data_IF_200085411100
#
_entry.id   IF_200085411100
#
_cell.length_a   1.000
_cell.length_b   1.000
_cell.length_c   1.000
_cell.angle_alpha   90.00
_cell.angle_beta   90.00
_cell.angle_gamma   90.00
#
_symmetry.space_group_name_H-M   'P 1'
#
loop_
_entity.id
_entity.type
_entity.pdbx_description
1 polymer ?
#
# COMPACT_ATOMS: atom_id res chain seq x y z
N UNK A 1 5.32 -5.22 -24.46
CA UNK A 1 3.56 -5.23 -24.34
C UNK A 1 2.57 -4.65 -24.00
N UNK A 2 1.87 -4.75 -23.90
CA UNK A 2 0.94 -3.73 -24.07
C UNK A 2 0.10 -4.00 -22.25
N UNK A 3 -0.05 -2.98 -21.67
CA UNK A 3 -0.83 -3.31 -19.98
C UNK A 3 -2.19 -2.28 -20.53
N UNK A 4 -2.98 -2.59 -19.63
CA UNK A 4 -4.28 -1.90 -19.33
C UNK A 4 -4.52 -1.83 -17.62
N UNK A 5 -3.99 -0.36 -16.96
CA UNK A 5 -4.24 -0.05 -16.25
C UNK A 5 -5.48 0.48 -15.67
N UNK A 6 -6.50 -0.45 -14.58
CA UNK A 6 -7.52 0.00 -14.48
C UNK A 6 -7.88 0.05 -12.83
N UNK A 7 -8.23 1.31 -12.41
CA UNK A 7 -8.51 2.08 -11.42
C UNK A 7 -10.27 2.90 -11.09
N UNK A 8 -10.30 1.85 -10.07
CA UNK A 8 -12.15 2.35 -9.79
C UNK A 8 -12.05 3.67 -9.69
N UNK A 9 -10.88 4.91 -8.87
CA UNK A 9 -11.05 6.16 -8.66
C UNK A 9 -10.73 7.02 -9.45
N UNK A 10 -10.43 8.60 -9.45
CA UNK A 10 -9.95 9.35 -10.00
C UNK A 10 -8.78 9.84 -10.32
N UNK A 11 -8.27 10.24 -11.33
CA UNK A 11 -6.39 10.78 -11.57
C UNK A 11 -6.13 11.71 -10.55
N UNK A 12 -4.68 11.05 -10.50
CA UNK A 12 -3.84 11.57 -8.94
C UNK A 12 -4.05 12.82 -9.54
N UNK A 13 -3.99 13.83 -10.35
CA UNK A 13 -4.04 15.03 -10.19
C UNK A 13 -4.74 16.50 -9.76
N UNK A 14 -4.57 16.35 -8.73
CA UNK A 14 -5.47 17.33 -7.42
C UNK A 14 -3.98 18.24 -6.79
N UNK A 15 -4.31 19.36 -6.58
CA UNK A 15 -3.42 20.21 -5.43
C UNK A 15 -3.82 18.99 -3.91
N UNK A 16 -5.19 18.94 -3.59
CA UNK A 16 -5.01 18.52 -2.31
C UNK A 16 -3.95 17.19 -1.85
N UNK A 17 -3.83 16.31 -2.96
CA UNK A 17 -3.16 15.27 -3.45
C UNK A 17 -1.50 15.16 -3.77
N UNK A 18 -0.99 16.56 -3.59
CA UNK A 18 0.35 16.85 -3.74
C UNK A 18 0.63 17.34 -2.36
N UNK A 19 -0.14 18.00 -1.57
CA UNK A 19 0.02 18.18 -0.61
C UNK A 19 0.28 17.70 0.66
N UNK A 20 1.49 17.34 1.46
CA UNK A 20 1.98 16.42 2.36
C UNK A 20 0.84 16.60 3.36
N UNK A 21 0.30 17.46 3.92
CA UNK A 21 -0.60 17.79 4.82
C UNK A 21 -1.66 17.48 4.29
N UNK A 22 -1.95 17.50 3.41
CA UNK A 22 -3.72 17.16 2.58
C UNK A 22 -4.30 15.93 3.51
N UNK A 23 -3.46 14.65 3.54
CA UNK A 23 -3.48 13.47 4.16
C UNK A 23 -4.61 13.82 5.09
N UNK A 24 -4.77 14.37 6.12
CA UNK A 24 -5.56 14.57 6.85
C UNK A 24 -7.49 15.14 6.27
N UNK A 25 -7.24 15.58 5.47
CA UNK A 25 -8.45 16.22 4.57
C UNK A 25 -8.75 14.66 3.61
N UNK A 26 -7.40 14.18 2.92
CA UNK A 26 -7.67 13.12 2.10
C UNK A 26 -8.46 12.13 2.90
N UNK A 27 -7.98 11.06 4.00
CA UNK A 27 -8.43 9.84 4.49
C UNK A 27 -10.16 10.14 4.96
N UNK A 28 -10.45 11.66 4.78
CA UNK A 28 -11.98 11.70 5.20
C UNK A 28 -12.67 12.13 3.97
N UNK A 29 -12.19 11.92 2.57
CA UNK A 29 -12.68 12.35 1.62
C UNK A 29 -14.00 11.52 0.94
N UNK A 30 -14.85 11.18 0.42
CA UNK A 30 -15.31 10.27 -0.15
C UNK A 30 -15.19 9.99 -1.72
N UNK A 31 -14.49 11.06 -2.12
CA UNK A 31 -13.91 11.45 -3.70
C UNK A 31 -12.71 10.42 -4.02
N UNK A 32 -11.76 10.54 -2.95
CA UNK A 32 -10.34 9.89 -2.91
C UNK A 32 -10.15 8.47 -2.24
N UNK A 33 -10.93 8.26 -1.21
CA UNK A 33 -11.22 6.72 -0.29
C UNK A 33 -12.34 6.26 -0.18
N UNK A 34 -12.73 5.01 -0.22
CA UNK A 34 -13.34 4.08 -0.07
C UNK A 34 -13.49 3.48 1.49
N UNK A 35 -14.39 3.14 2.03
CA UNK A 35 -14.63 3.36 3.70
C UNK A 35 -15.10 1.46 4.23
N UNK A 36 -14.33 1.07 4.67
CA UNK A 36 -14.58 -0.52 4.92
C UNK A 36 -14.79 -0.36 6.48
N UNK A 37 -16.10 -1.41 6.57
CA UNK A 37 -16.28 -1.20 8.30
C UNK A 37 -16.08 -2.54 9.09
N UNK A 38 -15.17 -2.56 10.10
CA UNK A 38 -15.03 -4.14 10.48
C UNK A 38 -16.71 -4.36 11.21
N UNK A 39 -16.38 -5.90 11.59
CA UNK A 39 -17.40 -6.25 12.61
C UNK A 39 -17.33 -5.80 13.69
N UNK A 40 -17.88 -5.91 14.48
CA UNK A 40 -17.61 -5.48 15.41
C UNK A 40 -16.49 -6.57 16.27
N UNK A 41 -15.70 -6.09 17.36
CA UNK A 41 -14.17 -7.06 17.19
C UNK A 41 -14.44 -6.71 18.80
N UNK A 42 -15.18 -8.04 19.19
CA UNK A 42 -14.69 -8.48 20.89
C UNK A 42 -13.99 -7.90 21.62
N UNK A 43 -12.80 -8.08 21.48
CA UNK A 43 -11.45 -7.85 22.49
C UNK A 43 -11.19 -6.25 22.95
N UNK A 44 -11.99 -5.56 21.50
CA UNK A 44 -11.78 -4.22 21.83
C UNK A 44 -13.43 -3.50 22.12
N UNK A 45 -14.21 -4.24 22.80
CA UNK A 45 -14.87 -3.75 23.55
C UNK A 45 -16.43 -3.40 22.32
N UNK A 46 -16.41 -4.23 21.44
CA UNK A 46 -17.30 -4.59 20.06
C UNK A 46 -17.41 -2.78 19.69
N UNK A 47 -16.31 -2.63 19.39
CA UNK A 47 -15.86 -1.55 18.54
C UNK A 47 -15.66 -1.61 17.13
N UNK A 48 -16.54 -1.15 16.05
CA UNK A 48 -16.26 -1.19 14.87
C UNK A 48 -15.31 0.07 14.43
N UNK A 49 -14.60 -0.25 13.40
CA UNK A 49 -13.32 0.46 12.83
C UNK A 49 -13.41 0.71 11.71
N UNK A 50 -13.19 1.23 11.20
CA UNK A 50 -13.66 2.16 10.04
C UNK A 50 -12.18 2.81 9.33
N UNK A 51 -11.78 1.63 8.21
CA UNK A 51 -10.88 1.63 7.84
C UNK A 51 -10.63 2.68 6.51
N UNK A 52 -10.19 3.68 5.63
CA UNK A 52 -9.90 4.39 4.63
C UNK A 52 -9.29 3.80 3.89
N UNK A 53 -9.49 3.70 2.78
CA UNK A 53 -8.64 2.74 1.21
C UNK A 53 -8.44 3.72 0.30
N UNK A 54 -7.61 4.20 -0.28
CA UNK A 54 -7.11 4.52 -1.43
C UNK A 54 -8.10 4.52 -2.57
N UNK A 55 -8.75 5.09 -3.42
CA UNK A 55 -9.39 5.24 -4.34
C UNK A 55 -9.37 6.71 -5.58
N UNK A 56 -7.69 6.65 -5.66
CA UNK A 56 -7.79 7.05 -6.42
C UNK A 56 -6.12 6.38 -7.18
N UNK A 57 -6.15 7.01 -8.43
CA UNK A 57 -4.46 6.67 -8.90
C UNK A 57 -3.38 6.70 -7.97
N UNK A 58 -2.94 5.75 -7.90
CA UNK A 58 -1.65 5.19 -6.92
C UNK A 58 -1.88 4.66 -5.66
N UNK A 59 -3.56 4.86 -5.42
CA UNK A 59 -4.13 3.79 -4.32
C UNK A 59 -3.56 4.45 -2.78
N UNK A 60 -3.01 3.86 -2.09
CA UNK A 60 -3.14 4.24 -0.77
C UNK A 60 -2.01 5.04 -0.50
N UNK A 61 -0.79 5.26 -1.03
CA UNK A 61 0.36 6.05 -1.31
C UNK A 61 -0.30 7.47 -2.06
N UNK A 62 -1.40 8.04 -2.55
CA UNK A 62 -1.75 9.23 -3.08
C UNK A 62 -2.59 9.61 -2.02
N UNK A 63 -3.34 8.65 -1.00
CA UNK A 63 -3.56 9.40 0.57
C UNK A 63 -3.20 9.42 1.83
N UNK A 64 -2.06 8.65 2.06
CA UNK A 64 -1.17 8.06 3.48
C UNK A 64 -0.84 9.44 3.29
N UNK A 65 -0.02 8.89 5.19
CA UNK A 65 0.85 10.46 5.76
C UNK A 65 2.14 10.16 5.24
N UNK A 66 2.47 9.62 3.87
CA UNK A 66 4.17 9.00 3.67
C UNK A 66 5.10 8.76 3.96
N UNK A 67 4.86 8.44 5.32
CA UNK A 67 6.19 7.94 6.17
C UNK A 67 6.64 6.72 5.10
N UNK A 68 8.03 6.70 5.04
CA UNK A 68 8.60 5.87 3.95
C UNK A 68 9.39 4.77 5.30
N UNK A 69 8.44 3.29 5.20
CA UNK A 69 9.10 2.21 5.92
C UNK A 69 8.88 1.47 5.23
N UNK A 70 10.25 0.16 5.09
CA UNK A 70 10.45 -1.22 4.69
C UNK A 70 9.64 -1.91 5.85
N UNK A 71 9.23 -3.15 5.36
CA UNK A 71 9.14 -4.01 6.44
C UNK A 71 10.85 -4.77 6.79
N UNK A 72 10.69 -5.47 8.03
CA UNK A 72 12.05 -5.80 8.67
C UNK A 72 13.08 -6.96 7.76
N UNK A 73 13.90 -7.59 8.00
CA UNK A 73 14.60 -8.51 6.87
C UNK A 73 13.53 -9.59 7.40
N UNK A 74 13.43 -10.27 8.65
CA UNK A 74 12.39 -11.56 9.58
C UNK A 74 11.24 -11.61 8.93
N UNK A 75 10.59 -10.05 8.45
CA UNK A 75 9.22 -10.19 8.07
C UNK A 75 9.19 -11.49 6.90
N UNK A 76 10.41 -11.03 5.77
CA UNK A 76 10.53 -11.56 4.38
C UNK A 76 11.29 -12.48 4.48
N UNK A 77 11.64 -12.90 5.40
CA UNK A 77 12.42 -14.40 6.08
C UNK A 77 11.23 -15.44 6.31
N UNK A 78 10.45 -14.97 6.80
CA UNK A 78 9.00 -15.91 7.39
C UNK A 78 8.52 -16.13 6.32
N UNK A 79 7.95 -15.29 5.47
CA UNK A 79 7.65 -15.49 4.18
C UNK A 79 8.01 -16.23 3.75
N UNK A 80 9.12 -16.34 3.23
CA UNK A 80 10.37 -17.62 2.12
C UNK A 80 10.07 -18.83 3.31
N UNK A 81 10.24 -18.92 4.56
CA UNK A 81 9.99 -20.17 5.43
C UNK A 81 8.62 -20.74 5.23
N UNK A 82 7.55 -20.27 4.96
CA UNK A 82 6.12 -20.47 4.73
C UNK A 82 5.96 -21.54 3.07
N UNK A 83 6.98 -20.42 2.28
CA UNK A 83 6.91 -20.67 1.24
C UNK A 83 7.38 -22.11 1.13
N UNK A 84 8.91 -22.37 1.41
CA UNK A 84 9.19 -23.81 1.21
C UNK A 84 8.49 -24.73 2.28
N UNK A 85 8.17 -24.51 3.19
CA UNK A 85 7.01 -25.29 3.60
C UNK A 85 5.68 -26.05 2.81
N UNK A 86 5.14 -25.12 2.25
CA UNK A 86 4.50 -25.68 1.10
C UNK A 86 5.06 -26.14 -0.05
N UNK A 87 6.35 -26.34 -0.33
CA UNK A 87 6.78 -26.56 -1.50
C UNK A 87 6.92 -25.43 -3.01
N UNK A 88 6.81 -24.15 -2.34
CA UNK A 88 6.45 -23.35 -3.58
C UNK A 88 8.46 -22.82 -3.61
N UNK A 89 8.79 -22.99 -4.91
CA UNK A 89 9.63 -22.32 -5.55
C UNK A 89 10.33 -21.17 -5.23
N UNK A 90 9.56 -20.05 -5.04
CA UNK A 90 9.73 -18.66 -5.17
C UNK A 90 9.91 -18.31 -3.86
N UNK A 91 10.76 -17.36 -4.27
CA UNK A 91 11.91 -16.16 -3.40
C UNK A 91 11.89 -15.31 -2.94
N UNK A 92 11.29 -15.30 -1.17
CA UNK A 92 10.92 -13.90 -0.82
C UNK A 92 11.65 -13.56 0.32
N UNK A 93 13.15 -13.88 0.53
CA UNK A 93 13.70 -13.33 0.98
C UNK A 93 14.54 -12.40 1.57
N UNK A 94 14.84 -11.81 2.86
CA UNK A 94 15.22 -10.30 2.64
C UNK A 94 16.35 -9.43 1.28
N UNK A 95 17.46 -10.94 1.03
CA UNK A 95 18.23 -10.83 0.15
C UNK A 95 17.71 -10.88 -1.40
N UNK A 96 16.23 -11.36 -1.79
CA UNK A 96 16.07 -11.24 -2.86
C UNK A 96 15.16 -10.18 -3.58
N UNK A 97 14.50 -9.61 -1.94
CA UNK A 97 13.24 -7.68 -2.39
C UNK A 97 14.35 -7.23 -2.09
N UNK A 98 15.49 -6.47 -1.28
CA UNK A 98 16.01 -5.76 -0.75
C UNK A 98 16.50 -5.14 -2.58
N UNK A 99 16.94 -6.01 -3.30
CA UNK A 99 17.61 -5.04 -4.42
C UNK A 99 15.81 -4.28 -5.42
N UNK A 100 15.20 -4.76 -5.02
CA UNK A 100 13.89 -4.17 -5.62
C UNK A 100 13.35 -2.97 -4.96
N UNK A 101 13.66 -2.86 -4.09
CA UNK A 101 13.27 -1.84 -2.94
C UNK A 101 14.57 -1.04 -3.13
N UNK A 102 15.40 -0.82 -3.74
CA UNK A 102 16.75 -0.09 -3.72
C UNK A 102 16.19 0.37 -5.48
N UNK A 103 15.97 -0.47 -6.44
CA UNK A 103 15.61 -0.19 -7.59
C UNK A 103 14.03 0.87 -7.94
N UNK A 104 13.35 0.97 -7.12
CA UNK A 104 12.34 1.72 -6.35
C UNK A 104 13.06 3.54 -5.91
N UNK A 105 13.77 2.87 -5.30
CA UNK A 105 14.01 4.35 -4.17
C UNK A 105 15.13 5.25 -4.90
N UNK A 106 14.51 6.80 -4.62
CA UNK A 106 15.28 7.60 -4.97
C UNK A 106 15.65 8.64 -4.19
N UNK A 107 16.42 7.87 -2.83
CA UNK A 107 16.68 8.85 -1.70
C UNK A 107 17.60 10.23 -1.47
N UNK A 108 16.75 10.98 -1.49
CA UNK A 108 18.09 12.76 -1.45
C UNK A 108 19.25 12.49 -0.49
N UNK A 109 19.43 11.57 0.76
CA UNK A 109 20.13 11.41 1.86
C UNK A 109 21.10 10.53 1.36
N UNK A 110 20.51 9.24 1.86
CA UNK A 110 21.77 8.27 2.10
C UNK A 110 21.52 7.43 0.63
N UNK A 111 22.44 6.56 0.01
CA UNK A 111 23.16 5.74 -0.32
C UNK A 111 23.79 4.88 0.53
N UNK A 112 24.10 3.61 0.35
CA UNK A 112 24.70 2.42 1.04
C UNK A 112 24.05 0.98 0.64
N UNK A 113 23.98 0.24 1.18
CA UNK A 113 23.84 -1.24 0.89
C UNK A 113 22.57 -1.54 1.04
N UNK A 114 21.63 -0.51 1.66
CA UNK A 114 20.22 -0.71 1.96
C UNK A 114 19.57 0.27 1.07
N UNK A 115 20.23 1.49 0.61
CA UNK A 115 19.46 2.63 0.20
C UNK A 115 20.33 2.77 -1.26
N UNK A 116 19.50 3.22 -2.41
CA UNK A 116 19.78 3.91 -3.68
C UNK A 116 19.42 5.55 -4.05
N UNK A 117 19.93 6.02 -4.81
CA UNK A 117 19.49 7.66 -5.37
C UNK A 117 19.01 7.29 -6.76
N UNK A 118 18.99 6.09 -7.20
CA UNK A 118 18.77 6.18 -8.66
C UNK A 118 17.14 5.77 -8.96
N UNK A 119 16.10 5.39 -8.47
CA UNK A 119 14.90 4.70 -8.90
C UNK A 119 14.02 6.07 -9.13
N UNK A 120 12.70 5.75 -8.82
CA UNK A 120 11.40 6.64 -9.61
C UNK A 120 11.20 7.02 -8.33
N UNK A 121 10.94 6.27 -7.20
CA UNK A 121 9.78 6.90 -6.24
C UNK A 121 11.17 7.80 -5.38
N UNK A 122 10.92 9.12 -5.06
CA UNK A 122 11.44 10.17 -4.22
C UNK A 122 11.52 10.00 -3.09
N UNK A 123 12.19 9.82 -2.00
CA UNK A 123 12.12 9.53 -0.78
C UNK A 123 13.32 11.24 0.18
N UNK A 124 12.69 11.74 0.54
CA UNK A 124 13.75 12.74 1.00
C UNK A 124 13.43 12.73 3.24
N UNK A 125 14.09 13.25 3.52
CA UNK A 125 13.67 14.31 4.93
C UNK A 125 12.68 15.21 4.96
N UNK A 126 12.22 15.52 5.97
CA UNK A 126 11.32 16.61 6.66
C UNK A 126 12.21 17.82 5.69
N UNK A 127 11.47 18.54 5.24
CA UNK A 127 11.89 20.16 4.96
C UNK A 127 12.00 21.28 5.85
N UNK A 128 11.46 20.68 6.76
CA UNK A 128 11.52 21.41 8.38
C UNK A 128 11.02 20.84 9.12
N UNK A 129 11.65 20.29 10.37
CA UNK A 129 11.44 19.77 11.79
C UNK A 129 11.53 21.08 12.93
N UNK A 130 10.47 21.21 13.54
CA UNK A 130 10.50 21.44 15.00
C UNK A 130 11.46 21.21 16.16
N UNK A 131 12.12 21.95 16.75
CA UNK A 131 12.76 21.45 17.65
C UNK A 131 12.51 21.14 18.41
N UNK A 132 11.10 20.97 18.99
CA UNK A 132 10.50 19.71 20.03
C UNK A 132 10.85 18.42 19.55
N UNK A 133 11.23 18.16 18.38
CA UNK A 133 10.88 17.17 17.75
C UNK A 133 12.34 16.49 18.77
N UNK A 134 13.40 17.52 18.28
CA UNK A 134 14.92 17.13 19.07
C UNK A 134 14.88 16.88 20.44
N UNK A 135 13.95 17.86 21.01
CA UNK A 135 14.04 17.46 22.21
C UNK A 135 13.40 16.03 22.70
N UNK A 136 12.00 16.07 21.92
CA UNK A 136 11.99 14.56 22.39
C UNK A 136 12.55 13.43 21.99
N UNK A 137 13.80 13.62 20.98
CA UNK A 137 14.62 12.23 20.35
C UNK A 137 15.76 12.51 21.86
N UNK A 138 15.88 13.60 22.16
CA UNK A 138 17.08 13.59 23.24
C UNK A 138 16.47 13.15 24.32
N UNK A 139 15.52 13.37 24.75
CA UNK A 139 14.55 12.67 26.05
C UNK A 139 14.12 11.21 25.92
N UNK A 140 14.03 10.56 25.25
CA UNK A 140 14.04 9.04 24.35
C UNK A 140 14.94 8.66 24.54
N UNK A 141 16.33 9.05 24.49
CA UNK A 141 17.93 8.78 24.07
C UNK A 141 18.07 8.85 25.75
N UNK A 142 17.58 9.66 26.55
CA UNK A 142 18.01 10.05 27.83
C UNK A 142 17.53 8.40 29.10
N UNK A 143 16.47 7.94 28.18
CA UNK A 143 15.87 6.61 29.01
C UNK A 143 16.57 5.56 28.21
N UNK A 144 17.48 5.48 27.70
CA UNK A 144 18.50 4.30 27.02
C UNK A 144 18.37 3.98 25.84
N UNK A 145 17.04 4.30 25.00
CA UNK A 145 16.98 4.25 24.08
C UNK A 145 17.39 4.67 22.64
N UNK A 146 18.03 3.36 21.66
CA UNK A 146 18.80 3.99 20.61
C UNK A 146 18.23 4.90 20.06
N UNK A 147 19.01 5.56 19.23
CA UNK A 147 18.49 6.71 18.02
C UNK A 147 19.26 6.15 16.70
N UNK A 148 18.04 6.18 16.06
CA UNK A 148 18.42 6.20 14.49
C UNK A 148 18.60 7.29 13.62
N UNK A 149 18.85 7.26 12.26
CA UNK A 149 18.57 8.42 11.72
C UNK A 149 18.03 7.91 10.21
N UNK A 150 18.18 6.40 10.02
CA UNK A 150 17.43 5.04 9.43
C UNK A 150 17.07 4.48 9.63
N UNK A 151 15.69 4.16 9.64
CA UNK A 151 14.56 3.43 9.78
C UNK A 151 14.50 1.74 8.81
N UNK A 152 15.42 2.43 7.77
CA UNK A 152 15.36 1.02 6.79
C UNK A 152 16.59 0.47 6.52
N UNK A 153 17.33 1.28 6.99
CA UNK A 153 19.15 0.58 7.45
C UNK A 153 18.94 -0.60 7.80
N UNK A 154 20.39 -1.47 9.05
CA UNK A 154 20.29 -2.43 9.55
C UNK A 154 19.31 -2.47 10.60
N UNK A 155 19.08 -1.66 11.33
CA UNK A 155 18.08 -2.04 12.57
C UNK A 155 17.25 -0.93 12.23
N UNK A 156 15.93 -0.93 12.50
CA UNK A 156 14.52 -0.27 12.67
C UNK A 156 14.52 -0.19 13.71
N UNK A 157 14.86 -0.88 15.13
CA UNK A 157 14.76 -0.26 16.61
C UNK A 157 15.47 1.08 16.87
N UNK A 158 14.85 2.04 17.73
CA UNK A 158 15.43 3.20 17.87
C UNK A 158 14.00 4.13 17.69
N UNK A 159 14.74 5.56 18.33
CA UNK A 159 14.02 6.89 18.08
C UNK A 159 14.70 7.62 17.05
N UNK A 160 13.78 8.45 16.34
CA UNK A 160 14.21 9.25 15.57
C UNK A 160 13.22 9.98 14.55
N UNK A 161 13.67 10.70 13.39
CA UNK A 161 12.78 11.31 12.81
C UNK A 161 12.33 10.46 11.17
N UNK A 162 11.16 10.51 10.74
CA UNK A 162 11.20 9.18 9.47
C UNK A 162 11.70 10.55 8.39
N UNK A 163 11.70 9.56 7.00
CA UNK A 163 12.11 10.03 6.17
C UNK A 163 10.44 9.60 5.09
N UNK A 164 10.44 10.59 4.32
CA UNK A 164 8.79 10.75 3.45
C UNK A 164 8.74 10.90 1.82
N UNK A 165 7.80 9.91 1.24
CA UNK A 165 8.09 9.84 -0.02
C UNK A 165 7.23 10.76 -0.24
N UNK A 166 8.38 11.93 -0.79
CA UNK A 166 7.98 13.39 -0.90
C UNK A 166 9.23 13.70 -1.75
N UNK A 167 9.12 14.91 -2.52
CA UNK A 167 10.52 15.69 -2.93
C UNK A 167 9.79 17.20 -3.31
N UNK A 168 10.91 18.31 -2.88
CA UNK A 168 10.23 19.15 -2.97
C UNK A 168 8.88 19.92 -1.96
N UNK A 169 8.71 19.32 -1.26
CA UNK A 169 6.99 19.65 -0.62
C UNK A 169 6.23 19.26 -1.60
N UNK A 170 6.34 18.33 -2.35
CA UNK A 170 5.07 17.57 -3.07
C UNK A 170 5.34 16.02 -2.91
N UNK A 171 3.73 15.21 -2.69
CA UNK A 171 4.10 13.78 -2.32
C UNK A 171 4.57 13.29 -3.85
N UNK A 172 4.94 12.02 -3.73
CA UNK A 172 5.63 11.24 -4.82
C UNK A 172 4.51 10.28 -4.24
N UNK A 173 3.72 9.71 -4.61
CA UNK A 173 3.24 8.93 -4.85
C UNK A 173 3.64 8.16 -5.82
N UNK A 174 3.00 6.46 -5.89
CA UNK A 174 3.18 5.29 -7.01
C UNK A 174 3.01 5.69 -8.33
N UNK A 175 1.62 6.51 -8.12
CA UNK A 175 1.13 7.47 -9.20
C UNK A 175 1.99 8.47 -10.31
N UNK A 176 2.51 8.90 -9.16
CA UNK A 176 3.40 9.78 -9.62
C UNK A 176 5.18 9.33 -9.80
N UNK A 177 5.68 8.70 -9.26
CA UNK A 177 6.74 7.78 -9.22
C UNK A 177 6.45 6.82 -10.61
N UNK A 178 5.75 6.08 -11.05
CA UNK A 178 5.63 4.89 -11.84
C UNK A 178 4.94 4.71 -13.17
N UNK A 179 3.64 5.95 -13.11
CA UNK A 179 2.56 6.33 -14.09
C UNK A 179 3.19 7.70 -14.94
N UNK A 180 3.31 8.62 -13.96
CA UNK A 180 3.19 9.81 -14.98
C UNK A 180 3.76 10.23 -16.13
N UNK A 181 5.21 9.54 -15.90
CA UNK A 181 6.89 9.22 -16.90
C UNK A 181 5.83 8.52 -18.48
N UNK A 182 4.78 7.18 -17.69
CA UNK A 182 4.59 6.04 -18.56
C UNK A 182 3.17 7.38 -19.23
N UNK A 183 2.16 7.83 -19.28
CA UNK A 183 0.89 8.54 -19.49
C UNK A 183 1.50 8.50 -20.95
N UNK A 184 2.41 8.80 -21.34
CA UNK A 184 2.68 9.10 -23.18
C UNK A 184 2.50 8.04 -23.71
N UNK A 185 3.13 7.12 -23.16
CA UNK A 185 3.53 5.53 -23.65
C UNK A 185 2.02 4.72 -24.26
N UNK A 186 2.33 4.13 -25.84
CA UNK A 186 1.09 4.18 -26.54
C UNK A 186 0.60 2.61 -26.12
N UNK A 187 2.18 2.04 -24.98
CA UNK A 187 1.81 0.67 -24.98
C UNK A 187 0.83 0.49 -23.39
N UNK A 188 0.15 1.92 -22.46
CA UNK A 188 -0.54 2.04 -21.43
C UNK A 188 -1.44 2.51 -21.98
N UNK A 189 -2.63 1.70 -21.69
CA UNK A 189 -3.64 2.44 -21.40
C UNK A 189 -4.42 2.79 -19.81
N UNK A 190 -4.69 3.08 -19.75
CA UNK A 190 -5.37 4.22 -18.34
C UNK A 190 -7.20 4.02 -17.86
N UNK A 191 -7.63 3.16 -17.51
CA UNK A 191 -9.18 2.71 -17.69
C UNK A 191 -9.53 3.44 -16.14
N UNK A 192 -9.76 4.59 -15.50
CA UNK A 192 -9.64 5.74 -14.62
C UNK A 192 -11.63 5.33 -14.57
N UNK A 193 -12.29 5.80 -12.86
CA UNK A 193 -13.65 5.21 -13.01
C UNK A 193 -13.95 3.61 -13.58
N UNK A 194 -13.30 3.11 -13.20
CA UNK A 194 -13.65 1.90 -13.50
C UNK A 194 -13.33 0.59 -12.99
N UNK A 195 -14.62 -0.09 -12.34
CA UNK A 195 -14.41 -1.16 -11.09
C UNK A 195 -14.27 -2.40 -11.56
N UNK A 196 -13.22 -3.64 -11.17
CA UNK A 196 -13.00 -4.89 -11.38
C UNK A 196 -14.57 -5.21 -10.78
N UNK A 197 -15.03 -5.99 -11.06
CA UNK A 197 -16.08 -6.87 -10.71
C UNK A 197 -15.72 -8.37 -10.21
N UNK A 198 -14.70 -8.61 -10.97
CA UNK A 198 -14.42 -10.39 -10.94
C UNK A 198 -13.19 -10.69 -11.85
N UNK A 199 -12.49 -11.95 -12.00
CA UNK A 199 -11.81 -11.99 -12.91
C UNK A 199 -13.20 -13.01 -14.00
N UNK A 200 -12.41 -12.97 -15.32
CA UNK A 200 -13.27 -14.07 -15.70
C UNK A 200 -12.72 -15.47 -15.85
N UNK A 201 -13.02 -16.76 -15.22
CA UNK A 201 -11.85 -17.66 -15.25
C UNK A 201 -12.64 -18.85 -16.54
N UNK A 202 -11.77 -19.24 -16.81
CA UNK A 202 -12.08 -20.79 -17.45
C UNK A 202 -11.41 -22.01 -17.58
N UNK A 203 -11.61 -23.03 -17.72
CA UNK A 203 -10.47 -23.88 -17.44
C UNK A 203 -9.38 -24.04 -16.33
N UNK A 204 -9.54 -23.31 -15.25
CA UNK A 204 -8.52 -22.61 -14.00
C UNK A 204 -7.78 -21.63 -14.61
N UNK A 205 -8.17 -21.00 -16.07
CA UNK A 205 -7.17 -20.00 -16.64
C UNK A 205 -7.77 -18.56 -16.73
N UNK A 206 -7.04 -17.79 -15.66
CA UNK A 206 -7.53 -16.62 -15.74
C UNK A 206 -6.85 -15.65 -16.98
N UNK A 207 -8.32 -15.26 -17.67
CA UNK A 207 -9.00 -14.75 -19.27
C UNK A 207 -8.69 -13.26 -19.56
N UNK A 208 -9.38 -12.81 -18.12
CA UNK A 208 -9.61 -10.79 -18.58
C UNK A 208 -10.26 -10.78 -17.20
N UNK A 209 -10.79 -9.85 -16.87
CA UNK A 209 -12.16 -9.14 -15.93
C UNK A 209 -12.87 -8.61 -16.37
N UNK A 210 -13.98 -8.84 -15.39
CA UNK A 210 -15.93 -7.98 -15.96
C UNK A 210 -15.55 -6.51 -15.01
N UNK A 211 -15.81 -5.87 -16.02
CA UNK A 211 -15.70 -3.98 -15.16
C UNK A 211 -16.80 -2.92 -15.23
N UNK A 212 -16.97 -2.45 -14.27
CA UNK A 212 -18.19 -1.47 -14.34
C UNK A 212 -17.62 -0.50 -14.48
N UNK A 213 -17.91 0.47 -15.20
CA UNK A 213 -17.36 1.92 -15.44
C UNK A 213 -18.50 2.50 -14.81
N UNK A 214 -18.10 3.82 -14.91
CA UNK A 214 -18.80 5.01 -14.14
C UNK A 214 -20.14 5.27 -14.60
N UNK A 215 -20.93 4.69 -15.38
CA UNK A 215 -21.83 5.05 -16.12
C UNK A 215 -22.73 3.35 -15.94
N UNK A 216 -22.16 2.76 -15.02
CA UNK A 216 -23.08 1.38 -14.38
C UNK A 216 -22.85 0.39 -15.78
N UNK A 217 -22.49 0.44 -16.92
CA UNK A 217 -22.22 -0.10 -18.18
C UNK A 217 -21.05 -1.21 -17.37
N UNK A 218 -21.76 -2.97 -17.64
CA UNK A 218 -20.50 -3.91 -17.66
C UNK A 218 -19.96 -3.92 -19.14
N UNK A 219 -18.86 -4.25 -18.74
CA UNK A 219 -17.87 -5.10 -20.15
C UNK A 219 -17.02 -5.75 -20.00
N UNK A 220 -16.56 -6.92 -20.55
CA UNK A 220 -15.45 -8.20 -20.56
C UNK A 220 -14.45 -7.19 -21.01
N UNK A 221 -12.81 -7.20 -20.49
CA UNK A 221 -11.62 -6.98 -20.84
C UNK A 221 -10.85 -8.56 -21.03
N UNK A 222 -10.47 -8.50 -22.06
CA UNK A 222 -9.79 -9.98 -22.30
C UNK A 222 -7.83 -9.86 -21.95
N UNK A 223 -7.54 -10.47 -21.02
CA UNK A 223 -5.59 -10.43 -21.39
C UNK A 223 -4.99 -11.17 -21.69
N UNK A 224 -4.15 -10.76 -23.09
CA UNK A 224 -3.58 -12.53 -23.72
C UNK A 224 -2.35 -12.79 -22.90
N UNK A 225 -1.33 -12.56 -22.08
CA UNK A 225 -0.97 -13.12 -21.07
C UNK A 225 -1.17 -13.24 -19.04
N UNK A 226 -1.52 -12.16 -18.91
CA UNK A 226 -1.95 -12.46 -17.83
C UNK A 226 -2.45 -11.23 -16.90
N UNK A 227 -3.25 -11.77 -15.92
CA UNK A 227 -4.11 -10.37 -14.71
C UNK A 227 -3.74 -10.67 -13.74
N UNK A 228 -2.93 -8.91 -13.22
CA UNK A 228 -2.65 -8.56 -12.36
C UNK A 228 -3.47 -7.78 -11.12
N UNK A 229 -3.73 -8.99 -10.09
CA UNK A 229 -4.44 -8.41 -8.60
C UNK A 229 -3.38 -7.39 -8.09
N UNK A 230 -3.62 -5.80 -7.98
CA UNK A 230 -3.11 -4.68 -7.04
C UNK A 230 -4.06 -3.91 -6.66
N UNK A 231 -5.50 -4.23 -6.41
CA UNK A 231 -6.40 -3.67 -5.54
C UNK A 231 -6.53 -3.49 -3.67
N UNK A 232 -5.33 -3.96 -3.34
CA UNK A 232 -5.04 -3.93 -1.82
C UNK A 232 -5.90 -5.22 -1.18
N UNK A 233 -5.24 -5.14 0.06
CA UNK A 233 -5.43 -5.99 0.93
C UNK A 233 -7.35 -6.68 0.98
N UNK A 234 -8.08 -5.34 1.45
CA UNK A 234 -9.31 -5.62 1.40
C UNK A 234 -10.05 -6.10 -0.03
N UNK A 235 -9.84 -5.52 -1.24
CA UNK A 235 -10.84 -5.77 -2.43
C UNK A 235 -9.94 -7.33 -3.43
N UNK A 236 -8.30 -7.21 -2.97
CA UNK A 236 -7.85 -8.33 -4.11
C UNK A 236 -8.71 -9.56 -3.60
N UNK A 237 -8.74 -9.94 -2.04
CA UNK A 237 -9.14 -11.22 -1.43
C UNK A 237 -11.21 -10.86 -1.99
N UNK A 238 -11.75 -9.78 -1.98
CA UNK A 238 -13.15 -9.76 -2.84
C UNK A 238 -13.13 -10.09 -3.75
N UNK A 239 -12.25 -9.33 -4.77
CA UNK A 239 -12.42 -10.29 -6.33
C UNK A 239 -12.06 -11.48 -6.76
N UNK A 240 -10.93 -11.96 -5.82
CA UNK A 240 -10.87 -13.03 -5.98
C UNK A 240 -12.25 -14.07 -5.12
N UNK A 241 -13.05 -13.68 -4.17
CA UNK A 241 -14.13 -14.29 -4.08
C UNK A 241 -14.92 -14.19 -4.68
N UNK A 242 -15.32 -13.20 -5.08
CA UNK A 242 -16.37 -12.84 -6.04
C UNK A 242 -16.30 -13.52 -7.45
N UNK A 243 -14.69 -13.88 -7.76
CA UNK A 243 -14.65 -15.09 -8.77
C UNK A 243 -14.68 -16.37 -8.87
N UNK A 244 -14.77 -16.91 -7.78
CA UNK A 244 -15.02 -18.45 -7.27
C UNK A 244 -13.73 -18.78 -6.65
N UNK A 245 -13.04 -18.10 -6.44
CA UNK A 245 -11.34 -18.12 -5.80
C UNK A 245 -11.46 -18.13 -4.31
N UNK A 246 -11.48 -19.22 -3.18
CA UNK A 246 -11.86 -19.09 -2.06
C UNK A 246 -11.95 -20.06 -0.96
N UNK A 247 -12.47 -20.14 0.37
CA UNK A 247 -13.05 -20.90 1.14
C UNK A 247 -14.66 -21.77 0.46
N UNK A 248 -14.63 -22.50 -0.02
CA UNK A 248 -15.93 -23.20 -0.62
C UNK A 248 -16.82 -23.21 0.58
N UNK A 249 -16.97 -23.69 1.84
CA UNK A 249 -17.97 -23.14 2.34
C UNK A 249 -18.24 -21.90 2.58
N UNK A 250 -17.87 -20.66 2.45
CA UNK A 250 -18.03 -19.63 2.96
C UNK A 250 -18.69 -19.17 1.57
N UNK A 251 -18.29 -19.47 0.06
CA UNK A 251 -18.20 -18.80 -0.76
C UNK A 251 -19.80 -19.82 -1.23
N UNK A 252 -20.18 -20.45 -0.87
CA UNK A 252 -21.36 -21.57 -0.96
C UNK A 252 -23.08 -21.17 -0.29
N UNK A 253 -21.93 -20.29 1.54
CA UNK A 253 -23.32 -19.56 1.69
C UNK A 253 -23.97 -18.31 1.31
N UNK A 254 -22.94 -17.47 0.25
CA UNK A 254 -22.91 -16.47 -0.63
C UNK A 254 -23.53 -16.45 -2.09
N UNK A 255 -23.75 -17.72 -2.15
CA UNK A 255 -24.27 -18.43 -3.54
C UNK A 255 -23.36 -18.25 -4.65
N UNK A 256 -21.92 -18.41 -4.24
CA UNK A 256 -20.83 -18.14 -4.92
C UNK A 256 -20.47 -19.50 -5.77
N UNK A 257 -20.08 -20.25 -6.53
CA UNK A 257 -20.10 -21.15 -6.88
C UNK A 257 -18.31 -21.58 -7.05
N UNK A 258 -17.85 -22.16 -6.56
CA UNK A 258 -16.17 -22.27 -6.10
C UNK A 258 -15.96 -23.12 -7.09
N UNK A 259 -14.57 -22.56 -8.50
CA UNK A 259 -13.83 -22.75 -9.01
C UNK A 259 -12.46 -23.39 -8.51
N UNK A 260 -11.86 -22.58 -7.36
CA UNK A 260 -10.81 -23.43 -6.76
C UNK A 260 -10.75 -22.52 -5.40
N UNK A 261 -10.56 -24.06 -4.66
CA UNK A 261 -10.77 -23.95 -3.17
C UNK A 261 -9.34 -23.53 -2.70
N UNK A 262 -9.24 -22.17 -2.14
CA UNK A 262 -7.94 -21.44 -1.54
C UNK A 262 -8.85 -21.06 -0.41
N UNK A 263 -8.62 -21.56 0.85
CA UNK A 263 -8.98 -21.59 1.92
C UNK A 263 -8.69 -20.18 2.95
N UNK A 264 -7.33 -19.94 2.34
CA UNK A 264 -6.52 -18.56 2.91
C UNK A 264 -6.62 -17.42 2.36
N UNK A 265 -7.73 -17.27 1.34
CA UNK A 265 -8.17 -15.55 0.36
C UNK A 265 -9.09 -15.29 1.61
N UNK A 266 -8.66 -14.23 1.78
CA UNK A 266 -9.18 -13.35 2.75
C UNK A 266 -9.24 -13.23 4.34
N UNK A 267 -8.14 -14.18 4.59
CA UNK A 267 -7.73 -14.76 6.07
C UNK A 267 -6.50 -14.04 6.48
N UNK A 268 -6.45 -13.63 8.15
CA UNK A 268 -5.24 -13.31 8.09
C UNK A 268 -4.57 -12.01 7.77
N UNK A 269 -5.76 -11.11 7.84
CA UNK A 269 -5.53 -9.58 7.84
C UNK A 269 -4.63 -9.39 8.99
N UNK A 270 -3.67 -8.81 8.71
CA UNK A 270 -2.62 -8.01 9.74
C UNK A 270 -2.68 -7.03 9.86
N UNK A 271 -2.62 -5.70 10.55
CA UNK A 271 -2.28 -4.03 10.05
C UNK A 271 -0.61 -4.09 11.53
N UNK A 272 -0.10 -3.23 11.45
CA UNK A 272 0.93 -2.34 12.28
C UNK A 272 -0.01 -1.83 13.33
N UNK A 273 0.12 -2.29 14.60
CA UNK A 273 -0.52 -1.29 15.47
C UNK A 273 0.15 0.16 15.35
N UNK A 274 -0.40 1.14 15.83
CA UNK A 274 0.08 2.46 15.91
C UNK A 274 -0.76 3.08 17.25
N UNK A 275 0.52 3.85 18.20
CA UNK A 275 0.03 4.37 19.30
C UNK A 275 0.24 5.62 19.49
N UNK A 276 -0.48 6.84 18.74
CA UNK A 276 0.41 7.97 18.92
C UNK A 276 -0.16 7.79 20.42
N UNK A 277 1.33 9.19 21.28
CA UNK A 277 0.94 9.85 22.46
C UNK A 277 1.13 11.35 22.14
N UNK A 278 0.31 12.13 22.21
CA UNK A 278 -0.15 13.47 22.16
C UNK A 278 0.03 13.92 23.42
N UNK A 279 0.81 14.97 23.95
CA UNK A 279 1.52 16.12 24.97
C UNK A 279 1.39 17.17 24.75
N UNK A 280 1.05 17.78 25.80
CA UNK A 280 0.88 19.45 25.75
C UNK A 280 2.26 20.40 25.88
N UNK A 281 3.06 20.48 24.92
CA UNK A 281 4.22 21.03 25.67
C UNK A 281 3.65 22.86 26.75
N UNK A 282 5.14 22.53 27.44
CA UNK A 282 4.94 24.14 28.54
C UNK A 282 5.85 25.03 27.88
N UNK A 283 5.49 25.73 26.64
CA UNK A 283 6.57 26.88 26.35
C UNK A 283 6.29 27.45 24.91
N UNK A 284 7.17 28.05 24.60
CA UNK A 284 6.29 28.62 23.25
C UNK A 284 7.39 27.81 21.93
N UNK A 285 6.61 27.20 21.35
CA UNK A 285 7.13 26.31 20.71
C UNK A 285 6.59 26.43 18.98
N UNK A 286 7.11 26.75 17.48
CA UNK A 286 6.22 27.10 16.73
C UNK A 286 7.14 27.92 15.62
#
# INVERSE_FOLDING_TARGET
QTVNLIESGYSHHNFLLDVPAGFFKLINNSKYATYHKTNPQKHLENRINIVPQGNVLGGGTSINAQVYMRGRAEDYNEWNDILRINNDSAKWDWDTVLPYFKEMENNSRIENKYHSKKGRLKVSDSSHVDSLSYDFINSVASLGVEITDDFNGEHQKGGGLYQFMNSNGKRCSAAYAFIESEMKNKNLKLSLQTTVKKIIIENNKALGVVVENRHGREENIYANKEVVLASGSFITPKILMLSGIGDEDELSKLSIKCKNHLPGVGKNLMDHPECPLIAKANGKYG
#
